data_IF_114750338308
#
_entry.id   IF_114750338308
#
_cell.length_a   1.000
_cell.length_b   1.000
_cell.length_c   1.000
_cell.angle_alpha   90.00
_cell.angle_beta   90.00
_cell.angle_gamma   90.00
#
_symmetry.space_group_name_H-M   'P 1'
#
loop_
_entity.id
_entity.type
_entity.pdbx_description
1 polymer ?
#
# COMPACT_ATOMS: atom_id res chain seq x y z
N UNK A 1 -6.34 -22.08 19.88
CA UNK A 1 -6.12 -21.93 18.48
C UNK A 1 -4.85 -21.05 18.05
N UNK A 2 -3.29 -22.11 17.36
CA UNK A 2 -2.41 -20.74 17.35
C UNK A 2 -3.10 -20.43 15.60
N UNK A 3 -2.50 -18.76 15.45
CA UNK A 3 -2.69 -18.48 13.96
C UNK A 3 -1.45 -19.42 13.33
N UNK A 4 -2.04 -19.33 11.99
CA UNK A 4 -1.55 -20.10 11.08
C UNK A 4 -1.58 -19.74 9.84
N UNK A 5 -0.25 -19.73 8.66
CA UNK A 5 -1.29 -19.52 6.87
C UNK A 5 -1.84 -19.86 6.35
N UNK A 6 -2.85 -21.13 6.93
CA UNK A 6 -3.42 -21.86 6.13
C UNK A 6 -5.18 -21.32 7.13
N UNK A 7 -5.09 -20.65 8.40
CA UNK A 7 -6.24 -19.86 8.59
C UNK A 7 -5.96 -18.14 8.05
N UNK A 8 -5.04 -17.66 8.05
CA UNK A 8 -4.95 -16.52 7.34
C UNK A 8 -5.05 -16.40 5.79
N UNK A 9 -5.07 -17.18 5.24
CA UNK A 9 -5.13 -18.01 3.91
C UNK A 9 -6.38 -17.65 3.63
N UNK A 10 -7.27 -18.98 4.56
CA UNK A 10 -8.31 -18.87 4.47
C UNK A 10 -9.55 -17.32 4.81
N UNK A 11 -9.14 -17.09 5.72
CA UNK A 11 -9.99 -15.54 6.20
C UNK A 11 -9.30 -14.49 5.36
N UNK A 12 -8.03 -14.08 4.61
CA UNK A 12 -8.10 -12.87 3.87
C UNK A 12 -8.68 -13.68 2.28
N UNK A 13 -8.91 -14.97 1.79
CA UNK A 13 -10.04 -15.33 0.89
C UNK A 13 -11.38 -15.05 1.20
N UNK A 14 -11.83 -14.71 2.10
CA UNK A 14 -13.47 -14.28 2.18
C UNK A 14 -13.07 -13.03 2.84
N UNK A 15 -12.20 -11.93 2.74
CA UNK A 15 -11.94 -10.34 2.66
C UNK A 15 -12.69 -10.10 1.17
N UNK A 16 -13.87 -9.43 0.75
CA UNK A 16 -13.95 -8.48 0.03
C UNK A 16 -13.54 -6.75 0.08
N UNK A 17 -13.19 -6.42 -1.24
CA UNK A 17 -12.51 -5.05 -1.47
C UNK A 17 -10.97 -5.04 -1.40
N UNK A 18 -10.23 -3.80 -0.79
CA UNK A 18 -9.04 -3.30 -0.64
C UNK A 18 -7.90 -3.43 0.68
N UNK A 19 -7.29 -4.40 1.13
CA UNK A 19 -6.84 -4.28 2.46
C UNK A 19 -4.92 -4.21 2.27
N UNK A 20 -4.80 -4.05 3.46
CA UNK A 20 -3.46 -4.81 3.77
C UNK A 20 -3.18 -4.68 4.60
N UNK A 21 -2.83 -5.79 6.11
CA UNK A 21 -2.72 -5.23 7.61
C UNK A 21 -1.89 -6.44 7.64
N UNK A 22 -1.90 -6.48 9.25
CA UNK A 22 -0.97 -6.81 10.02
C UNK A 22 -1.34 -7.84 11.28
N UNK A 23 -0.80 -8.84 11.53
CA UNK A 23 -1.09 -9.26 12.36
C UNK A 23 0.01 -9.99 13.37
N UNK A 24 0.24 -9.71 14.56
CA UNK A 24 0.88 -9.68 15.70
C UNK A 24 0.46 -10.97 17.06
N UNK A 25 0.94 -12.39 16.83
CA UNK A 25 0.34 -13.53 17.56
C UNK A 25 0.60 -13.65 18.82
N UNK A 26 0.34 -14.69 19.74
CA UNK A 26 1.01 -14.62 21.06
C UNK A 26 2.33 -15.26 20.98
N UNK A 27 2.47 -15.74 20.23
CA UNK A 27 4.47 -16.42 20.09
C UNK A 27 4.90 -15.05 19.54
N UNK A 28 4.62 -14.43 19.55
CA UNK A 28 5.44 -13.02 18.32
C UNK A 28 5.66 -13.11 17.10
N UNK A 29 4.97 -14.04 16.51
CA UNK A 29 5.05 -13.67 15.17
C UNK A 29 4.36 -12.97 14.66
N UNK A 30 4.83 -11.91 13.59
CA UNK A 30 4.20 -11.06 12.59
C UNK A 30 4.06 -11.33 11.34
N UNK A 31 2.59 -11.23 10.80
CA UNK A 31 2.20 -11.57 9.94
C UNK A 31 2.10 -10.22 8.98
N UNK A 32 2.11 -10.12 7.72
CA UNK A 32 1.67 -8.97 6.90
C UNK A 32 1.07 -9.60 5.74
N UNK A 33 -0.10 -9.54 5.51
CA UNK A 33 -1.07 -9.92 4.69
C UNK A 33 -1.70 -9.01 3.48
N UNK A 34 -0.84 -9.68 2.26
CA UNK A 34 -1.03 -8.57 1.68
C UNK A 34 -2.10 -8.47 0.55
N UNK A 35 -3.06 -7.88 0.53
CA UNK A 35 -4.23 -7.49 -0.71
C UNK A 35 -3.84 -6.72 -1.64
N UNK A 36 -4.48 -5.44 -2.08
CA UNK A 36 -3.98 -4.66 -3.41
C UNK A 36 -3.48 -3.75 -2.78
N UNK A 37 -3.89 -3.29 -1.47
CA UNK A 37 -3.91 -1.94 -0.82
C UNK A 37 -1.99 -1.58 -0.34
N UNK A 38 -1.69 -0.40 -1.07
CA UNK A 38 0.26 -0.12 -1.13
C UNK A 38 0.42 -0.91 0.21
N UNK A 39 1.43 -1.20 0.55
CA UNK A 39 2.71 -1.74 2.13
C UNK A 39 3.67 -1.81 1.50
N UNK A 40 4.77 -1.01 2.42
CA UNK A 40 6.01 -0.91 2.00
C UNK A 40 6.73 -1.45 3.47
N UNK A 41 7.75 -2.18 3.20
CA UNK A 41 8.43 -2.94 4.00
C UNK A 41 9.84 -3.12 3.87
N UNK A 42 10.88 -2.36 5.04
CA UNK A 42 12.23 -2.45 5.07
C UNK A 42 12.80 -3.20 6.18
N UNK A 43 13.80 -3.96 5.67
CA UNK A 43 14.64 -4.36 6.82
C UNK A 43 16.14 -3.67 6.81
N UNK A 44 15.94 -3.70 8.25
CA UNK A 44 17.87 -3.45 8.91
C UNK A 44 18.60 -4.48 9.01
N UNK A 45 19.04 -5.35 8.69
CA UNK A 45 19.39 -6.08 9.17
C UNK A 45 20.20 -6.33 10.35
N UNK A 46 21.21 -4.97 9.89
CA UNK A 46 22.34 -4.76 11.10
C UNK A 46 21.37 -4.50 12.92
N UNK A 47 20.04 -4.14 12.95
CA UNK A 47 19.59 -3.53 13.86
C UNK A 47 18.85 -4.73 14.06
N UNK A 48 19.13 -5.28 13.48
CA UNK A 48 17.29 -6.61 13.47
C UNK A 48 15.67 -5.98 13.37
N UNK A 49 15.74 -4.90 12.44
CA UNK A 49 14.55 -3.89 12.65
C UNK A 49 13.81 -3.77 11.18
N UNK A 50 12.90 -4.58 11.35
CA UNK A 50 11.49 -4.14 10.61
C UNK A 50 10.65 -2.60 10.82
N UNK A 51 10.81 -1.98 9.97
CA UNK A 51 9.81 -0.27 9.58
C UNK A 51 8.34 -0.90 8.46
N UNK A 52 7.63 -0.69 8.54
CA UNK A 52 6.45 -0.93 7.65
C UNK A 52 5.30 0.14 7.83
N UNK A 53 5.08 0.23 6.49
CA UNK A 53 3.57 1.42 6.44
C UNK A 53 3.46 1.19 4.97
N UNK A 54 1.99 2.08 5.27
CA UNK A 54 1.18 1.51 3.65
C UNK A 54 1.85 2.30 2.51
N UNK A 55 2.62 3.66 2.75
CA UNK A 55 3.03 4.20 2.21
C UNK A 55 4.90 4.39 2.18
N UNK A 56 5.53 4.29 0.92
CA UNK A 56 7.09 4.69 0.94
C UNK A 56 7.70 5.52 1.04
N UNK A 57 7.11 6.44 1.15
CA UNK A 57 6.82 8.02 1.02
C UNK A 57 6.71 8.37 2.45
N UNK A 58 5.74 7.65 3.59
CA UNK A 58 5.79 8.03 4.82
C UNK A 58 6.77 7.34 5.70
N UNK A 59 7.77 6.30 5.70
CA UNK A 59 8.46 5.97 6.46
C UNK A 59 9.76 6.66 5.69
N UNK A 60 9.85 7.36 4.49
CA UNK A 60 10.82 7.98 4.48
C UNK A 60 11.15 9.15 4.82
N UNK A 61 9.92 9.78 4.91
CA UNK A 61 9.41 11.41 5.92
C UNK A 61 10.07 10.78 7.54
N UNK A 62 9.14 9.86 7.74
CA UNK A 62 9.78 9.29 9.13
C UNK A 62 11.16 9.71 9.09
N UNK A 63 11.97 8.77 8.72
CA UNK A 63 13.20 8.51 8.75
C UNK A 63 14.16 9.79 8.37
N UNK A 64 13.50 10.77 7.66
CA UNK A 64 14.31 11.84 7.81
C UNK A 64 14.13 12.76 8.97
N UNK A 65 13.45 12.66 9.91
CA UNK A 65 12.97 12.94 10.96
C UNK A 65 13.67 12.47 12.20
N UNK A 66 14.10 11.18 12.09
CA UNK A 66 15.14 10.83 13.38
C UNK A 66 16.77 11.16 13.24
N UNK A 67 16.82 11.55 15.06
CA UNK A 67 17.97 12.55 14.82
C UNK A 67 19.28 11.45 14.91
N UNK A 68 19.29 10.15 14.25
CA UNK A 68 20.25 9.22 14.12
C UNK A 68 20.01 8.75 12.72
N UNK A 69 21.30 7.90 11.92
CA UNK A 69 20.95 7.22 10.66
C UNK A 69 20.87 5.75 11.15
N UNK A 70 20.29 5.01 10.76
CA UNK A 70 19.39 3.61 10.59
C UNK A 70 20.15 2.83 9.48
N UNK A 71 21.25 3.33 8.57
CA UNK A 71 21.78 2.57 7.66
C UNK A 71 21.11 2.65 6.66
N UNK A 72 21.35 1.82 5.64
CA UNK A 72 20.73 1.18 4.46
C UNK A 72 19.52 0.53 4.19
N UNK A 73 18.73 0.50 4.35
CA UNK A 73 17.57 -0.88 4.74
C UNK A 73 17.52 -2.21 3.27
N UNK A 74 17.35 -2.86 3.76
CA UNK A 74 17.30 -3.81 2.66
C UNK A 74 15.25 -3.84 2.29
N UNK A 75 14.52 -3.63 1.15
CA UNK A 75 13.17 -3.66 0.78
C UNK A 75 12.48 -5.23 0.38
N UNK A 76 11.71 -5.09 1.32
CA UNK A 76 10.87 -6.27 1.04
C UNK A 76 9.80 -6.37 0.39
N UNK A 77 9.38 -6.83 -1.01
CA UNK A 77 8.30 -6.48 -2.07
C UNK A 77 7.27 -7.73 -1.43
N UNK A 78 5.99 -7.55 -1.05
CA UNK A 78 5.19 -8.37 -1.37
C UNK A 78 3.99 -7.95 -2.49
N UNK A 79 3.96 -9.13 -3.64
CA UNK A 79 2.87 -9.19 -4.02
C UNK A 79 1.79 -8.94 -3.50
N UNK A 80 0.35 -8.55 -4.42
CA UNK A 80 -0.93 -9.04 -4.40
C UNK A 80 -1.20 -10.25 -3.97
N UNK A 81 -1.77 -10.75 -2.92
CA UNK A 81 -2.27 -12.45 -2.74
C UNK A 81 -1.34 -13.26 -1.70
N UNK A 82 -0.45 -12.05 -0.97
CA UNK A 82 0.84 -12.69 -0.85
C UNK A 82 0.99 -12.55 0.78
N UNK A 83 0.81 -13.87 1.33
CA UNK A 83 1.08 -13.56 3.48
C UNK A 83 2.57 -13.81 3.74
N UNK A 84 3.04 -13.05 4.39
CA UNK A 84 4.58 -13.47 4.59
C UNK A 84 4.49 -13.27 6.40
N UNK A 85 5.27 -14.15 7.35
CA UNK A 85 5.63 -14.06 8.48
C UNK A 85 6.56 -13.76 8.80
N UNK A 86 7.14 -12.59 10.11
CA UNK A 86 8.18 -12.62 10.47
C UNK A 86 8.10 -13.29 12.38
N UNK A 87 8.97 -14.69 11.99
CA UNK A 87 9.57 -14.77 13.09
C UNK A 87 10.05 -14.34 14.47
N UNK A 88 9.76 -14.42 15.68
CA UNK A 88 10.18 -14.01 16.86
C UNK A 88 12.30 -14.14 16.88
N UNK A 89 12.47 -15.19 15.75
CA UNK A 89 13.64 -15.38 15.16
C UNK A 89 14.67 -14.26 14.07
N UNK A 90 13.24 -13.64 13.69
CA UNK A 90 13.31 -12.82 12.54
C UNK A 90 13.93 -13.71 11.29
N UNK A 91 13.40 -14.87 11.49
CA UNK A 91 13.42 -15.71 9.87
C UNK A 91 12.19 -15.27 9.29
N UNK A 92 11.76 -15.39 7.56
CA UNK A 92 11.24 -14.81 7.01
C UNK A 92 10.47 -16.21 6.55
N UNK A 93 9.29 -16.30 6.32
CA UNK A 93 8.17 -17.58 5.75
C UNK A 93 7.24 -16.85 5.04
N UNK A 94 6.59 -17.26 3.76
CA UNK A 94 5.31 -17.00 3.64
C UNK A 94 4.75 -18.09 2.36
N UNK A 95 3.21 -17.94 2.25
CA UNK A 95 2.08 -18.57 1.51
C UNK A 95 1.76 -17.20 0.59
N UNK A 96 1.18 -18.08 -0.74
CA UNK A 96 0.07 -17.39 -1.47
C UNK A 96 -1.68 -17.60 -1.30
N UNK A 97 -2.73 -16.81 -1.54
CA UNK A 97 -3.65 -17.25 -1.29
C UNK A 97 -4.24 -16.87 -2.45
N UNK A 98 -5.36 -17.29 -2.74
CA UNK A 98 -6.28 -16.78 -3.73
C UNK A 98 -6.98 -15.36 -3.80
N UNK A 99 -6.92 -14.65 -4.77
CA UNK A 99 -7.33 -13.30 -4.81
C UNK A 99 -8.81 -12.34 -5.44
N UNK A 100 -9.51 -13.72 -5.83
CA UNK A 100 -10.89 -13.63 -6.83
C UNK A 100 -11.70 -12.90 -6.09
N UNK A 101 -11.65 -13.29 -4.70
CA UNK A 101 -13.08 -12.02 -4.00
C UNK A 101 -12.33 -10.95 -4.07
N UNK A 102 -10.75 -10.37 -4.33
CA UNK A 102 -10.70 -9.08 -4.15
C UNK A 102 -11.13 -7.83 -4.68
N UNK A 103 -11.11 -8.70 -6.15
CA UNK A 103 -11.90 -7.97 -7.40
C UNK A 103 -13.32 -7.52 -7.73
N UNK A 104 -13.87 -8.73 -6.90
CA UNK A 104 -15.69 -9.33 -6.87
C UNK A 104 -16.59 -8.24 -7.27
N UNK A 105 -16.30 -6.92 -6.23
CA UNK A 105 -17.10 -5.98 -5.55
C UNK A 105 -16.89 -4.63 -6.49
N UNK A 106 -15.89 -5.00 -7.56
CA UNK A 106 -15.99 -3.84 -8.01
C UNK A 106 -17.10 -3.67 -9.16
N UNK A 107 -17.60 -5.25 -9.43
CA UNK A 107 -18.91 -4.89 -10.29
C UNK A 107 -20.27 -4.68 -9.97
N UNK A 108 -20.15 -4.02 -8.19
CA UNK A 108 -21.49 -3.31 -7.86
C UNK A 108 -21.07 -1.91 -7.90
N UNK A 109 -20.32 -1.40 -8.43
CA UNK A 109 -20.06 0.03 -8.63
C UNK A 109 -20.35 0.13 -10.07
N UNK A 110 -20.60 -0.86 -10.93
CA UNK A 110 -21.33 -0.18 -12.64
C UNK A 110 -22.81 0.11 -12.67
N UNK A 111 -23.38 0.21 -11.46
CA UNK A 111 -24.73 0.05 -11.43
C UNK A 111 -25.18 1.80 -11.03
N UNK A 112 -24.23 2.95 -10.91
CA UNK A 112 -24.53 3.88 -10.71
C UNK A 112 -23.23 4.80 -11.35
N UNK A 113 -23.55 4.52 -12.82
CA UNK A 113 -23.88 5.67 -14.22
C UNK A 113 -22.00 5.44 -14.34
N UNK A 114 -21.30 5.30 -15.17
CA UNK A 114 -20.19 5.91 -16.12
C UNK A 114 -19.12 6.01 -15.43
N UNK A 115 -18.56 5.25 -14.62
CA UNK A 115 -17.13 5.24 -14.35
C UNK A 115 -16.71 4.23 -15.74
N UNK A 116 -15.44 4.91 -16.27
CA UNK A 116 -14.85 4.09 -17.60
C UNK A 116 -14.16 2.93 -16.41
N UNK A 117 -14.21 1.52 -17.27
CA UNK A 117 -13.50 0.42 -17.06
C UNK A 117 -12.12 0.92 -16.44
N UNK A 118 -11.70 0.61 -15.26
CA UNK A 118 -10.46 0.63 -14.44
C UNK A 118 -9.22 0.10 -15.29
N UNK A 119 -8.78 0.72 -16.68
CA UNK A 119 -7.89 -0.07 -17.26
C UNK A 119 -6.15 -0.87 -16.29
N UNK A 120 -6.07 -1.52 -16.69
CA UNK A 120 -5.13 -2.33 -16.11
C UNK A 120 -4.03 -1.43 -15.58
N UNK A 121 -3.25 -1.01 -14.50
CA UNK A 121 -2.31 -0.30 -14.52
C UNK A 121 -1.21 -0.72 -15.08
N UNK A 122 -0.82 -0.05 -16.18
CA UNK A 122 0.98 -0.47 -16.61
C UNK A 122 1.06 1.47 -16.51
N UNK A 123 1.55 1.60 -15.41
CA UNK A 123 2.14 2.85 -14.67
C UNK A 123 2.90 3.71 -15.92
N UNK A 124 2.69 3.95 -17.24
CA UNK A 124 3.33 5.24 -17.45
C UNK A 124 3.31 6.73 -16.91
N UNK A 125 3.77 6.71 -16.10
CA UNK A 125 3.76 8.00 -15.23
C UNK A 125 3.11 8.74 -15.13
N UNK A 126 2.88 9.14 -16.80
CA UNK A 126 2.44 10.29 -17.52
C UNK A 126 0.75 10.66 -17.73
N UNK A 127 0.46 9.56 -17.75
CA UNK A 127 -1.02 8.95 -18.06
C UNK A 127 -1.76 9.10 -16.59
N UNK A 128 -1.36 8.59 -15.82
CA UNK A 128 -1.77 9.04 -14.49
C UNK A 128 -1.90 10.55 -13.97
N UNK A 129 -0.14 11.27 -13.63
CA UNK A 129 -0.54 12.71 -13.84
C UNK A 129 -1.55 13.04 -14.80
N UNK A 130 -1.64 12.88 -15.78
CA UNK A 130 -2.90 13.36 -16.08
C UNK A 130 -4.32 13.50 -16.42
N UNK A 131 -4.53 12.36 -15.65
CA UNK A 131 -5.41 11.84 -14.79
C UNK A 131 -5.90 12.59 -13.37
N UNK A 132 -5.20 12.79 -13.07
CA UNK A 132 -5.20 13.26 -11.48
C UNK A 132 -5.20 14.76 -11.84
N UNK A 133 -4.50 15.39 -12.96
CA UNK A 133 -4.62 17.25 -13.05
C UNK A 133 -5.92 17.27 -13.50
N UNK A 134 -6.89 16.53 -14.39
CA UNK A 134 -8.10 16.36 -14.99
C UNK A 134 -9.12 16.32 -13.81
N UNK A 135 -8.77 15.60 -12.45
CA UNK A 135 -9.47 15.21 -11.37
C UNK A 135 -9.48 16.65 -10.39
N UNK A 136 -8.56 16.99 -10.40
CA UNK A 136 -7.85 18.58 -9.80
C UNK A 136 -8.51 19.69 -10.17
N UNK A 137 -8.95 19.71 -11.22
CA UNK A 137 -9.51 21.00 -12.02
C UNK A 137 -10.84 20.86 -11.03
N UNK A 138 -11.57 19.74 -11.36
CA UNK A 138 -12.76 19.51 -10.51
C UNK A 138 -13.27 19.81 -9.23
N UNK A 139 -11.70 20.08 -8.69
CA UNK A 139 -12.23 20.79 -7.14
C UNK A 139 -11.75 22.17 -7.46
N UNK A 140 -11.43 22.74 -8.67
CA UNK A 140 -10.79 24.33 -8.67
C UNK A 140 -9.72 24.54 -8.24
N UNK A 141 -8.89 23.68 -8.78
CA UNK A 141 -6.95 23.06 -8.19
C UNK A 141 -6.70 22.99 -9.81
N UNK A 142 -5.39 23.91 -9.99
CA UNK A 142 -4.88 24.36 -11.33
C UNK A 142 -4.04 23.14 -11.52
N UNK A 143 -3.84 22.62 -13.22
CA UNK A 143 -2.87 21.98 -13.26
C UNK A 143 -1.13 22.81 -12.86
N UNK A 144 -0.99 23.56 -12.69
CA UNK A 144 0.56 24.17 -12.48
C UNK A 144 0.52 24.40 -10.99
N UNK A 145 -0.92 24.29 -9.88
CA UNK A 145 -0.44 23.63 -8.72
C UNK A 145 -0.28 22.19 -8.32
N UNK A 146 -0.73 21.55 -9.10
CA UNK A 146 -0.36 20.15 -9.63
C UNK A 146 1.09 20.00 -9.69
N UNK A 147 1.77 20.50 -10.76
CA UNK A 147 3.43 20.54 -11.20
C UNK A 147 3.87 21.27 -10.02
N UNK A 148 3.61 22.45 -9.32
CA UNK A 148 4.47 22.86 -8.27
C UNK A 148 4.38 22.23 -6.86
N UNK A 149 3.25 20.59 -6.84
CA UNK A 149 3.71 20.16 -5.91
C UNK A 149 4.26 19.08 -6.04
N UNK A 150 4.01 18.44 -7.14
CA UNK A 150 5.13 17.44 -7.97
C UNK A 150 6.22 17.75 -8.18
N UNK A 151 6.84 19.29 -8.04
CA UNK A 151 8.42 19.89 -8.22
C UNK A 151 8.83 20.19 -6.72
N UNK A 152 7.76 20.08 -5.80
CA UNK A 152 8.22 20.38 -4.21
C UNK A 152 8.58 18.67 -3.48
N UNK A 153 8.14 17.75 -4.58
CA UNK A 153 8.56 16.11 -3.95
C UNK A 153 7.27 15.48 -3.58
N UNK A 154 5.89 15.73 -3.74
CA UNK A 154 4.79 15.19 -2.97
C UNK A 154 4.51 14.35 -4.55
N UNK A 155 4.77 13.02 -4.06
CA UNK A 155 4.19 11.96 -5.23
C UNK A 155 2.50 11.87 -5.21
N UNK A 156 2.12 11.46 -6.55
CA UNK A 156 0.93 11.77 -7.43
C UNK A 156 -0.40 11.27 -6.36
N UNK A 157 0.26 10.09 -5.62
CA UNK A 157 -0.87 9.49 -4.44
C UNK A 157 -1.34 10.27 -3.67
N UNK A 158 0.21 11.07 -3.41
CA UNK A 158 -0.21 12.24 -1.91
C UNK A 158 -1.52 13.64 -2.09
N UNK A 159 -0.63 13.82 -3.44
CA UNK A 159 -1.70 15.19 -4.46
C UNK A 159 -2.98 14.35 -4.47
N UNK A 160 -3.53 13.13 -4.69
CA UNK A 160 -4.36 12.44 -4.95
C UNK A 160 -5.51 12.32 -3.52
N UNK A 161 -4.50 12.02 -2.46
CA UNK A 161 -5.29 11.93 -1.21
C UNK A 161 -5.42 13.52 -0.64
N UNK A 162 -4.88 14.11 -0.92
CA UNK A 162 -5.40 15.86 -0.58
C UNK A 162 -6.39 15.95 -1.35
N UNK A 163 -6.90 15.71 -2.41
CA UNK A 163 -8.33 16.30 -3.38
C UNK A 163 -9.28 15.88 -2.70
N UNK A 164 -8.86 14.41 -2.24
CA UNK A 164 -10.29 13.57 -1.73
C UNK A 164 -10.63 13.81 -0.35
N UNK A 165 -9.81 14.17 0.57
CA UNK A 165 -10.13 14.37 1.77
C UNK A 165 -9.74 15.62 2.09
N UNK A 166 -9.40 16.51 0.98
CA UNK A 166 -9.93 17.83 1.70
C UNK A 166 -8.88 18.49 3.03
N UNK A 167 -7.37 18.07 2.81
CA UNK A 167 -6.54 18.13 4.10
C UNK A 167 -5.73 19.11 3.84
N UNK A 168 -5.63 20.57 3.50
CA UNK A 168 -5.11 21.26 3.44
C UNK A 168 -5.14 22.73 5.35
#
# INVERSE_FOLDING_TARGET
HNLDFTSLAFMAEQLEGSFAFTVLDEDDNLYFVKGDNPLCIYHYPKLDLYLYASLESLLSKALKMLPYNLGQPERIDLVCGEIMCIDKQGNMSGVQFNTEKLFSGFNYWSDWGTFPPVKSFNLNNSDYIAELKATAASYGITTDDIDDWLAQGFFAEEIEEILYYGVI
#
